data_IF_677105943010
#
_entry.id   IF_677105943010
#
_cell.length_a   1.000
_cell.length_b   1.000
_cell.length_c   1.000
_cell.angle_alpha   90.00
_cell.angle_beta   90.00
_cell.angle_gamma   90.00
#
_symmetry.space_group_name_H-M   'P 1'
#
loop_
_entity.id
_entity.type
_entity.pdbx_description
1 polymer ?
2 non-polymer ?
3 water ?
#
# COMPACT_ATOMS: atom_id res chain seq x y z
N UNK A 13 22.62 9.14 11.88
CA UNK A 13 23.99 9.47 11.53
C UNK A 13 24.38 8.63 10.31
N UNK A 14 24.39 7.29 10.50
CA UNK A 14 24.69 6.34 9.44
C UNK A 14 23.82 6.51 8.20
N UNK A 15 24.46 6.66 7.03
CA UNK A 15 23.76 6.91 5.77
C UNK A 15 22.79 5.77 5.44
N UNK A 16 21.56 6.15 5.09
CA UNK A 16 20.48 5.22 4.77
C UNK A 16 19.92 5.56 3.40
N UNK A 17 19.42 4.53 2.71
CA UNK A 17 18.81 4.62 1.40
C UNK A 17 17.42 4.00 1.46
N UNK A 18 16.47 4.67 0.83
CA UNK A 18 15.05 4.29 0.87
C UNK A 18 14.48 4.31 -0.52
N UNK A 19 13.54 3.40 -0.77
CA UNK A 19 12.70 3.41 -1.95
C UNK A 19 11.29 3.79 -1.50
N UNK A 20 10.67 4.73 -2.19
CA UNK A 20 9.23 4.97 -1.96
C UNK A 20 8.54 4.82 -3.30
N UNK A 21 7.63 3.85 -3.38
CA UNK A 21 6.89 3.62 -4.61
C UNK A 21 5.64 4.50 -4.66
N UNK A 22 5.16 4.73 -5.89
CA UNK A 22 4.09 5.68 -6.17
C UNK A 22 4.32 7.05 -5.53
N UNK A 23 5.51 7.62 -5.72
CA UNK A 23 5.93 8.75 -4.91
C UNK A 23 5.94 10.09 -5.63
N UNK A 24 5.39 10.19 -6.86
CA UNK A 24 5.34 11.44 -7.60
C UNK A 24 4.19 12.37 -7.19
N UNK A 25 3.27 11.92 -6.33
CA UNK A 25 2.21 12.80 -5.84
C UNK A 25 1.67 12.23 -4.55
N UNK A 26 0.75 12.97 -3.93
CA UNK A 26 -0.03 12.40 -2.83
C UNK A 26 0.80 12.21 -1.58
N UNK A 27 0.52 11.12 -0.86
CA UNK A 27 1.24 10.86 0.39
C UNK A 27 2.67 10.39 0.11
N UNK A 28 2.85 9.54 -0.91
CA UNK A 28 4.19 9.11 -1.31
C UNK A 28 5.15 10.27 -1.44
N UNK A 29 4.76 11.32 -2.19
CA UNK A 29 5.58 12.52 -2.35
C UNK A 29 5.97 13.10 -0.99
N UNK A 30 5.02 13.16 -0.05
CA UNK A 30 5.31 13.72 1.27
C UNK A 30 6.20 12.79 2.11
N UNK A 31 6.01 11.46 1.99
CA UNK A 31 6.95 10.52 2.61
C UNK A 31 8.37 10.80 2.13
N UNK A 32 8.56 10.90 0.81
CA UNK A 32 9.88 11.18 0.23
C UNK A 32 10.46 12.46 0.79
N UNK A 33 9.63 13.52 0.84
CA UNK A 33 10.10 14.80 1.31
C UNK A 33 10.60 14.67 2.74
N UNK A 34 9.84 13.99 3.58
CA UNK A 34 10.18 13.92 4.98
C UNK A 34 11.36 13.00 5.26
N UNK A 35 11.53 11.91 4.51
CA UNK A 35 12.75 11.11 4.62
C UNK A 35 13.96 11.92 4.16
N UNK A 36 13.84 12.60 3.03
CA UNK A 36 14.98 13.34 2.52
C UNK A 36 15.39 14.43 3.49
N UNK A 37 14.42 15.06 4.17
CA UNK A 37 14.77 16.10 5.11
C UNK A 37 15.46 15.55 6.36
N UNK A 38 15.39 14.25 6.61
CA UNK A 38 16.08 13.69 7.76
C UNK A 38 17.43 13.06 7.40
N UNK A 39 17.96 13.38 6.22
CA UNK A 39 19.23 12.85 5.79
C UNK A 39 19.16 11.56 5.01
N UNK A 40 17.99 10.92 4.95
CA UNK A 40 17.87 9.70 4.15
C UNK A 40 18.04 10.03 2.67
N UNK A 41 18.74 9.15 1.92
CA UNK A 41 18.79 9.28 0.48
C UNK A 41 17.66 8.46 -0.11
N UNK A 42 16.77 9.11 -0.84
CA UNK A 42 15.49 8.54 -1.25
C UNK A 42 15.47 8.32 -2.75
N UNK A 43 14.96 7.16 -3.16
CA UNK A 43 14.61 6.94 -4.55
C UNK A 43 13.13 7.24 -4.69
N UNK A 44 12.82 8.28 -5.45
CA UNK A 44 11.45 8.66 -5.78
C UNK A 44 11.03 7.85 -7.01
N UNK A 45 10.20 6.83 -6.80
CA UNK A 45 9.75 5.93 -7.85
C UNK A 45 8.38 6.38 -8.36
N UNK A 46 8.23 6.47 -9.69
CA UNK A 46 6.92 6.82 -10.26
C UNK A 46 6.64 6.01 -11.50
N UNK A 47 5.37 5.69 -11.70
CA UNK A 47 4.99 4.87 -12.83
C UNK A 47 5.43 5.53 -14.15
N UNK A 48 5.26 6.85 -14.24
CA UNK A 48 5.72 7.62 -15.40
C UNK A 48 7.05 8.32 -15.11
N UNK A 49 8.05 8.14 -15.99
CA UNK A 49 9.37 8.68 -15.69
C UNK A 49 9.36 10.21 -15.60
N UNK A 50 8.62 10.88 -16.50
CA UNK A 50 8.67 12.34 -16.54
C UNK A 50 7.98 12.98 -15.33
N UNK A 51 6.91 12.37 -14.81
CA UNK A 51 6.29 12.97 -13.63
C UNK A 51 7.18 12.82 -12.41
N UNK A 52 7.96 11.75 -12.35
CA UNK A 52 8.88 11.59 -11.22
C UNK A 52 10.05 12.54 -11.28
N UNK A 53 10.56 12.79 -12.48
CA UNK A 53 11.58 13.82 -12.65
C UNK A 53 11.03 15.15 -12.19
N UNK A 54 9.81 15.47 -12.62
CA UNK A 54 9.21 16.74 -12.24
C UNK A 54 8.94 16.81 -10.75
N UNK A 55 8.49 15.71 -10.14
CA UNK A 55 8.25 15.71 -8.69
C UNK A 55 9.55 15.93 -7.93
N UNK A 56 10.65 15.34 -8.42
CA UNK A 56 11.92 15.54 -7.75
C UNK A 56 12.32 17.00 -7.77
N UNK A 57 12.14 17.68 -8.91
CA UNK A 57 12.47 19.10 -9.01
C UNK A 57 11.73 19.93 -7.98
N UNK A 58 10.42 19.69 -7.84
CA UNK A 58 9.64 20.44 -6.86
C UNK A 58 10.08 20.10 -5.45
N UNK A 59 10.39 18.84 -5.21
CA UNK A 59 10.89 18.43 -3.92
C UNK A 59 12.20 19.15 -3.60
N UNK A 60 13.10 19.23 -4.58
CA UNK A 60 14.38 19.89 -4.35
C UNK A 60 14.20 21.39 -4.20
N UNK A 61 13.26 21.99 -4.93
CA UNK A 61 13.02 23.43 -4.80
C UNK A 61 12.46 23.78 -3.42
N UNK A 62 11.65 22.88 -2.84
CA UNK A 62 11.06 23.14 -1.53
C UNK A 62 12.06 22.90 -0.40
N UNK A 63 12.86 21.83 -0.48
CA UNK A 63 13.80 21.55 0.59
C UNK A 63 15.08 22.40 0.49
N UNK A 64 15.48 22.80 -0.72
CA UNK A 64 16.75 23.49 -0.88
C UNK A 64 17.69 22.71 -1.79
N UNK A 65 18.53 23.40 -2.55
CA UNK A 65 19.37 22.70 -3.52
C UNK A 65 20.39 21.77 -2.85
N UNK A 66 20.68 22.00 -1.57
CA UNK A 66 21.63 21.15 -0.85
C UNK A 66 21.12 19.72 -0.71
N UNK A 67 19.82 19.48 -0.93
CA UNK A 67 19.24 18.14 -0.93
C UNK A 67 19.24 17.49 -2.29
N UNK A 68 19.85 18.11 -3.30
CA UNK A 68 19.79 17.56 -4.64
C UNK A 68 20.33 16.14 -4.74
N UNK A 69 21.38 15.82 -3.95
CA UNK A 69 21.98 14.49 -3.94
C UNK A 69 21.17 13.45 -3.16
N UNK A 70 20.30 13.90 -2.25
CA UNK A 70 19.49 13.03 -1.41
C UNK A 70 18.19 12.54 -2.07
N UNK A 71 17.81 13.04 -3.24
CA UNK A 71 16.61 12.58 -3.93
C UNK A 71 16.99 12.14 -5.34
N UNK A 72 16.56 10.95 -5.74
CA UNK A 72 16.82 10.43 -7.06
C UNK A 72 15.52 9.88 -7.65
N UNK A 73 15.24 10.22 -8.90
CA UNK A 73 14.05 9.73 -9.57
C UNK A 73 14.34 8.42 -10.33
N UNK A 74 13.43 7.47 -10.23
CA UNK A 74 13.56 6.23 -11.01
C UNK A 74 12.16 5.78 -11.43
N UNK A 75 11.99 5.45 -12.71
CA UNK A 75 10.73 4.89 -13.19
C UNK A 75 10.47 3.55 -12.53
N UNK A 76 9.21 3.30 -12.14
CA UNK A 76 8.84 2.02 -11.51
C UNK A 76 7.36 1.79 -11.72
N UNK A 77 7.03 0.73 -12.42
CA UNK A 77 5.67 0.20 -12.46
C UNK A 77 5.67 -1.14 -11.73
N UNK A 78 4.99 -1.18 -10.58
CA UNK A 78 5.05 -2.35 -9.69
C UNK A 78 4.37 -3.57 -10.33
N UNK A 79 3.55 -3.35 -11.36
CA UNK A 79 2.86 -4.42 -12.07
C UNK A 79 3.69 -5.03 -13.19
N UNK A 80 4.90 -4.51 -13.45
CA UNK A 80 5.74 -4.83 -14.60
C UNK A 80 7.05 -5.41 -14.09
N UNK A 81 7.22 -6.74 -14.15
CA UNK A 81 8.45 -7.36 -13.62
C UNK A 81 9.73 -6.74 -14.16
N UNK A 82 9.73 -6.33 -15.43
CA UNK A 82 10.94 -5.76 -16.03
C UNK A 82 11.26 -4.40 -15.43
N UNK A 83 10.21 -3.62 -15.10
CA UNK A 83 10.39 -2.36 -14.38
C UNK A 83 11.01 -2.61 -13.01
N UNK A 84 10.44 -3.56 -12.26
CA UNK A 84 11.00 -3.93 -10.96
C UNK A 84 12.47 -4.35 -11.12
N UNK A 85 12.76 -5.27 -12.06
CA UNK A 85 14.14 -5.74 -12.23
C UNK A 85 15.08 -4.58 -12.55
N UNK A 86 14.65 -3.65 -13.41
CA UNK A 86 15.49 -2.49 -13.69
C UNK A 86 15.76 -1.67 -12.44
N UNK A 87 14.79 -1.60 -11.51
CA UNK A 87 15.01 -0.78 -10.31
C UNK A 87 16.02 -1.44 -9.39
N UNK A 88 15.91 -2.78 -9.23
CA UNK A 88 16.94 -3.49 -8.47
C UNK A 88 18.33 -3.25 -9.06
N UNK A 89 18.44 -3.28 -10.40
CA UNK A 89 19.76 -3.04 -10.99
C UNK A 89 20.25 -1.64 -10.73
N UNK A 90 19.33 -0.66 -10.81
CA UNK A 90 19.69 0.72 -10.56
C UNK A 90 20.22 0.88 -9.13
N UNK A 91 19.51 0.33 -8.15
CA UNK A 91 19.93 0.50 -6.77
C UNK A 91 21.24 -0.21 -6.53
N UNK A 92 21.40 -1.38 -7.16
CA UNK A 92 22.65 -2.12 -7.01
C UNK A 92 23.84 -1.31 -7.51
N UNK A 93 23.75 -0.74 -8.71
CA UNK A 93 24.93 -0.09 -9.27
C UNK A 93 25.10 1.33 -8.78
N UNK A 94 24.05 1.96 -8.25
CA UNK A 94 24.27 3.34 -7.85
C UNK A 94 24.64 3.48 -6.38
N UNK A 95 24.05 2.64 -5.51
CA UNK A 95 24.23 2.71 -4.05
C UNK A 95 24.82 1.45 -3.44
N UNK A 96 24.43 0.27 -3.91
CA UNK A 96 24.94 -0.99 -3.39
C UNK A 96 24.17 -1.52 -2.20
N UNK A 97 23.22 -0.75 -1.67
CA UNK A 97 22.60 -1.02 -0.39
C UNK A 97 21.18 -0.47 -0.44
N UNK A 98 20.31 -1.03 0.40
CA UNK A 98 18.98 -0.50 0.66
C UNK A 98 18.60 -0.83 2.09
N UNK A 99 17.99 0.14 2.76
CA UNK A 99 17.58 0.05 4.17
C UNK A 99 16.07 0.15 4.38
N UNK A 100 15.34 0.93 3.57
CA UNK A 100 13.92 1.19 3.75
C UNK A 100 13.17 0.98 2.44
N UNK A 101 12.07 0.23 2.49
CA UNK A 101 11.12 0.13 1.38
C UNK A 101 9.78 0.68 1.85
N UNK A 102 9.22 1.68 1.16
CA UNK A 102 7.84 2.11 1.47
C UNK A 102 6.97 1.75 0.28
N UNK A 103 6.15 0.72 0.45
CA UNK A 103 5.16 0.31 -0.54
C UNK A 103 3.94 1.21 -0.41
N UNK A 104 3.94 2.23 -1.22
CA UNK A 104 2.88 3.21 -1.25
C UNK A 104 2.06 3.17 -2.52
N UNK A 105 2.59 2.62 -3.62
CA UNK A 105 1.81 2.57 -4.85
C UNK A 105 0.50 1.82 -4.62
N UNK A 106 -0.61 2.38 -5.11
CA UNK A 106 -1.91 1.78 -4.85
C UNK A 106 -3.02 2.31 -5.72
N UNK A 107 -4.06 1.50 -5.85
CA UNK A 107 -5.26 1.78 -6.64
C UNK A 107 -6.48 1.50 -5.79
N UNK A 108 -7.57 2.23 -6.10
CA UNK A 108 -8.87 2.08 -5.47
C UNK A 108 -9.75 1.03 -6.14
N UNK A 109 -9.57 0.79 -7.44
CA UNK A 109 -10.48 -0.09 -8.16
C UNK A 109 -11.84 0.53 -8.48
N UNK A 110 -11.96 1.85 -8.33
CA UNK A 110 -13.23 2.52 -8.52
C UNK A 110 -13.05 3.85 -9.23
N UNK A 111 -14.15 4.33 -9.82
CA UNK A 111 -14.20 5.72 -10.26
C UNK A 111 -15.63 6.20 -10.14
N UNK A 112 -15.82 7.51 -10.27
CA UNK A 112 -17.12 8.15 -10.19
C UNK A 112 -17.66 8.45 -11.58
N UNK A 113 -18.89 8.02 -11.84
CA UNK A 113 -19.72 8.59 -12.90
C UNK A 113 -20.50 9.76 -12.33
N UNK A 114 -20.59 10.84 -13.10
CA UNK A 114 -21.38 11.99 -12.68
C UNK A 114 -20.68 12.88 -11.66
N UNK A 115 -21.45 13.47 -10.74
CA UNK A 115 -20.88 14.33 -9.69
C UNK A 115 -19.87 13.56 -8.84
N UNK A 116 -18.58 13.90 -8.98
CA UNK A 116 -17.51 13.20 -8.24
C UNK A 116 -17.65 13.34 -6.74
N UNK A 117 -18.41 14.32 -6.26
CA UNK A 117 -18.45 14.59 -4.82
C UNK A 117 -19.36 13.62 -4.07
N UNK A 118 -20.27 12.93 -4.77
CA UNK A 118 -21.03 11.82 -4.20
C UNK A 118 -20.12 10.75 -3.59
N UNK A 119 -18.83 10.73 -3.96
CA UNK A 119 -17.89 9.81 -3.35
C UNK A 119 -17.85 9.97 -1.83
N UNK A 120 -17.97 11.21 -1.34
CA UNK A 120 -18.00 11.44 0.10
C UNK A 120 -19.21 10.78 0.77
N UNK A 121 -20.31 10.61 0.05
CA UNK A 121 -21.45 9.87 0.60
C UNK A 121 -21.14 8.38 0.68
N UNK A 122 -20.44 7.86 -0.32
CA UNK A 122 -20.07 6.46 -0.28
C UNK A 122 -19.07 6.20 0.85
N UNK A 123 -18.09 7.10 1.01
CA UNK A 123 -17.07 6.92 2.04
C UNK A 123 -17.69 7.02 3.43
N UNK A 124 -18.67 7.92 3.57
CA UNK A 124 -19.39 8.10 4.83
C UNK A 124 -20.13 6.82 5.23
N UNK A 125 -20.88 6.22 4.30
CA UNK A 125 -21.59 4.99 4.59
C UNK A 125 -20.63 3.89 5.04
N UNK A 126 -19.43 3.83 4.47
CA UNK A 126 -18.52 2.77 4.90
C UNK A 126 -18.04 3.03 6.32
N UNK A 127 -17.79 4.30 6.66
CA UNK A 127 -17.17 4.62 7.95
C UNK A 127 -18.11 4.43 9.13
N UNK A 128 -19.43 4.50 8.90
CA UNK A 128 -20.35 4.21 9.99
C UNK A 128 -20.23 2.76 10.44
N UNK A 129 -19.74 1.86 9.58
CA UNK A 129 -19.56 0.47 10.02
C UNK A 129 -18.62 0.36 11.21
N UNK A 130 -17.65 1.27 11.32
CA UNK A 130 -16.81 1.30 12.52
C UNK A 130 -17.60 1.64 13.77
N UNK A 131 -18.60 2.52 13.66
CA UNK A 131 -19.32 2.86 14.87
C UNK A 131 -20.46 1.88 15.14
N UNK A 132 -20.72 0.93 14.25
CA UNK A 132 -21.82 -0.02 14.43
C UNK A 132 -21.42 -1.48 14.23
N UNK A 133 -20.37 -1.78 13.48
CA UNK A 133 -20.03 -3.17 13.21
C UNK A 133 -21.02 -3.88 12.33
N UNK A 134 -22.13 -3.25 11.95
CA UNK A 134 -23.10 -3.83 11.04
C UNK A 134 -22.54 -3.66 9.63
N UNK A 135 -21.99 -4.74 9.07
CA UNK A 135 -21.41 -4.69 7.73
C UNK A 135 -22.50 -5.01 6.70
N UNK A 136 -23.03 -3.96 6.05
CA UNK A 136 -23.99 -4.12 4.97
C UNK A 136 -23.42 -4.97 3.84
N UNK A 137 -24.25 -5.89 3.33
CA UNK A 137 -23.87 -6.76 2.21
C UNK A 137 -24.62 -6.44 0.92
N UNK A 138 -25.67 -5.55 0.98
CA UNK A 138 -26.48 -5.14 -0.16
C UNK A 138 -26.02 -3.78 -0.66
N UNK A 139 -25.93 -3.64 -1.98
CA UNK A 139 -25.37 -2.41 -2.54
C UNK A 139 -26.32 -1.25 -2.32
N UNK A 140 -25.79 -0.17 -1.77
CA UNK A 140 -26.56 1.05 -1.53
C UNK A 140 -25.85 2.24 -2.16
N UNK A 141 -26.48 2.81 -3.20
CA UNK A 141 -25.98 4.01 -3.88
C UNK A 141 -26.69 5.24 -3.35
N UNK A 142 -26.00 6.12 -2.63
CA UNK A 142 -26.70 7.20 -1.90
C UNK A 142 -27.45 8.18 -2.79
N UNK A 143 -26.99 8.45 -4.02
CA UNK A 143 -27.66 9.43 -4.86
C UNK A 143 -27.68 8.94 -6.30
N UNK A 144 -28.55 9.57 -7.09
CA UNK A 144 -28.52 9.41 -8.54
C UNK A 144 -27.71 10.53 -9.21
N UNK A 145 -27.25 11.51 -8.42
CA UNK A 145 -26.30 12.53 -8.90
C UNK A 145 -24.98 11.90 -9.38
N UNK A 146 -24.45 10.91 -8.62
CA UNK A 146 -23.25 10.19 -9.01
C UNK A 146 -23.36 8.70 -8.70
N UNK A 147 -22.40 7.93 -9.24
CA UNK A 147 -22.37 6.49 -8.99
C UNK A 147 -20.92 6.01 -8.93
N UNK A 148 -20.63 5.17 -7.93
CA UNK A 148 -19.29 4.62 -7.74
C UNK A 148 -19.20 3.38 -8.62
N UNK A 149 -18.46 3.48 -9.74
CA UNK A 149 -18.38 2.40 -10.70
C UNK A 149 -17.21 1.51 -10.33
N UNK A 150 -17.43 0.19 -10.34
CA UNK A 150 -16.37 -0.79 -10.08
C UNK A 150 -16.36 -1.84 -11.19
N UNK A 151 -15.58 -1.60 -12.26
CA UNK A 151 -15.53 -2.55 -13.36
C UNK A 151 -14.67 -3.77 -13.04
N UNK A 152 -14.88 -4.82 -13.81
CA UNK A 152 -14.11 -6.05 -13.64
C UNK A 152 -12.62 -5.82 -13.90
N UNK A 153 -12.29 -5.08 -14.96
CA UNK A 153 -10.88 -4.82 -15.27
C UNK A 153 -10.19 -4.01 -14.17
N UNK A 154 -10.84 -2.94 -13.67
CA UNK A 154 -10.33 -2.20 -12.52
C UNK A 154 -10.19 -3.06 -11.26
N UNK A 155 -11.10 -4.03 -11.03
CA UNK A 155 -10.89 -4.96 -9.92
C UNK A 155 -9.63 -5.79 -10.11
N UNK A 156 -9.36 -6.28 -11.34
CA UNK A 156 -8.13 -7.02 -11.61
C UNK A 156 -6.90 -6.13 -11.38
N UNK A 157 -6.89 -4.94 -11.97
CA UNK A 157 -5.75 -4.04 -11.81
C UNK A 157 -5.51 -3.70 -10.34
N UNK A 158 -6.60 -3.52 -9.58
CA UNK A 158 -6.46 -3.17 -8.18
C UNK A 158 -5.79 -4.28 -7.37
N UNK A 159 -6.23 -5.54 -7.56
CA UNK A 159 -5.57 -6.69 -6.93
C UNK A 159 -4.13 -6.85 -7.44
N UNK A 160 -3.93 -6.70 -8.76
CA UNK A 160 -2.60 -6.87 -9.34
C UNK A 160 -1.61 -5.82 -8.81
N UNK A 161 -2.07 -4.59 -8.57
CA UNK A 161 -1.16 -3.58 -8.06
C UNK A 161 -1.01 -3.68 -6.54
N UNK A 162 -2.13 -3.64 -5.80
CA UNK A 162 -2.05 -3.52 -4.35
C UNK A 162 -1.45 -4.76 -3.69
N UNK A 163 -1.86 -5.95 -4.13
CA UNK A 163 -1.31 -7.17 -3.54
C UNK A 163 -0.07 -7.61 -4.32
N UNK A 164 -0.22 -8.05 -5.58
CA UNK A 164 0.92 -8.64 -6.31
C UNK A 164 2.02 -7.61 -6.60
N UNK A 165 1.64 -6.37 -6.92
CA UNK A 165 2.63 -5.30 -7.07
C UNK A 165 3.48 -5.10 -5.85
N UNK A 166 2.86 -4.92 -4.69
CA UNK A 166 3.62 -4.68 -3.46
C UNK A 166 4.49 -5.89 -3.15
N UNK A 167 3.94 -7.09 -3.32
CA UNK A 167 4.67 -8.32 -3.05
C UNK A 167 5.84 -8.49 -4.04
N UNK A 168 5.61 -8.15 -5.31
CA UNK A 168 6.67 -8.26 -6.32
C UNK A 168 7.86 -7.38 -5.98
N UNK A 169 7.58 -6.10 -5.68
CA UNK A 169 8.62 -5.16 -5.27
C UNK A 169 9.32 -5.62 -4.00
N UNK A 170 8.57 -6.17 -3.03
CA UNK A 170 9.18 -6.54 -1.76
C UNK A 170 10.20 -7.66 -1.95
N UNK A 171 9.77 -8.71 -2.63
CA UNK A 171 10.63 -9.87 -2.85
C UNK A 171 11.84 -9.52 -3.72
N UNK A 172 11.72 -8.60 -4.70
CA UNK A 172 12.92 -8.19 -5.45
C UNK A 172 13.92 -7.41 -4.60
N UNK A 173 13.49 -6.73 -3.55
CA UNK A 173 14.38 -5.86 -2.79
C UNK A 173 14.81 -6.48 -1.46
N UNK A 174 14.10 -7.50 -0.99
CA UNK A 174 14.52 -8.22 0.21
C UNK A 174 16.00 -8.62 0.18
N UNK A 175 16.52 -9.22 -0.91
CA UNK A 175 17.95 -9.60 -0.87
C UNK A 175 18.86 -8.44 -0.56
N UNK A 176 18.56 -7.29 -1.14
CA UNK A 176 19.29 -6.07 -0.85
C UNK A 176 19.02 -5.56 0.58
N UNK A 177 17.74 -5.55 1.02
CA UNK A 177 17.40 -5.04 2.35
C UNK A 177 18.02 -5.89 3.44
N UNK A 178 18.14 -7.19 3.19
CA UNK A 178 18.66 -8.09 4.20
C UNK A 178 20.12 -7.79 4.56
N UNK A 179 20.87 -7.11 3.69
CA UNK A 179 22.23 -6.69 4.04
C UNK A 179 22.29 -5.40 4.83
N UNK A 180 21.14 -4.93 5.32
CA UNK A 180 21.06 -3.75 6.16
C UNK A 180 21.11 -4.19 7.62
N UNK A 181 21.79 -3.39 8.47
CA UNK A 181 21.74 -3.72 9.90
C UNK A 181 20.46 -3.23 10.59
N UNK A 182 19.53 -2.62 9.84
CA UNK A 182 18.18 -2.34 10.30
C UNK A 182 17.24 -2.20 9.10
N UNK A 183 16.87 -3.31 8.45
CA UNK A 183 15.97 -3.21 7.31
C UNK A 183 14.54 -2.89 7.73
N UNK A 184 13.90 -1.99 6.96
CA UNK A 184 12.57 -1.46 7.27
C UNK A 184 11.66 -1.59 6.05
N UNK A 185 10.50 -2.21 6.23
CA UNK A 185 9.49 -2.28 5.18
C UNK A 185 8.19 -1.76 5.75
N UNK A 186 7.56 -0.80 5.04
CA UNK A 186 6.32 -0.16 5.44
C UNK A 186 5.32 -0.34 4.30
N UNK A 187 4.18 -0.96 4.61
CA UNK A 187 3.13 -1.19 3.62
C UNK A 187 1.98 -0.24 3.88
N UNK A 188 1.74 0.67 2.94
CA UNK A 188 0.66 1.64 3.07
C UNK A 188 -0.66 0.95 2.75
N UNK A 189 -1.46 0.72 3.79
CA UNK A 189 -2.77 0.04 3.73
C UNK A 189 -3.90 1.09 3.83
N UNK A 190 -5.08 0.67 4.30
CA UNK A 190 -6.24 1.56 4.41
C UNK A 190 -7.15 1.07 5.52
N UNK A 191 -7.91 1.99 6.12
CA UNK A 191 -8.93 1.56 7.08
C UNK A 191 -9.93 0.59 6.45
N UNK A 192 -10.22 0.70 5.14
CA UNK A 192 -11.07 -0.32 4.50
C UNK A 192 -10.45 -1.71 4.51
N UNK A 193 -9.22 -1.86 5.00
CA UNK A 193 -8.64 -3.19 5.12
C UNK A 193 -9.18 -3.94 6.33
N UNK A 194 -9.81 -3.21 7.26
CA UNK A 194 -10.35 -3.82 8.47
C UNK A 194 -11.31 -4.95 8.15
N UNK A 195 -11.23 -6.02 8.93
CA UNK A 195 -12.10 -7.16 8.68
C UNK A 195 -13.57 -6.90 9.01
N UNK A 196 -13.91 -5.78 9.70
CA UNK A 196 -15.32 -5.44 9.90
C UNK A 196 -16.02 -5.35 8.55
N UNK A 197 -15.28 -5.00 7.48
CA UNK A 197 -15.86 -4.82 6.15
C UNK A 197 -15.91 -6.10 5.35
N UNK A 198 -15.21 -7.15 5.80
CA UNK A 198 -15.15 -8.39 5.03
C UNK A 198 -16.43 -9.17 5.27
N UNK A 199 -17.41 -8.91 4.40
CA UNK A 199 -18.69 -9.59 4.46
C UNK A 199 -18.56 -11.10 4.26
N UNK A 200 -17.58 -11.56 3.48
CA UNK A 200 -17.52 -12.97 3.09
C UNK A 200 -16.87 -13.77 4.21
N UNK A 201 -17.63 -14.71 4.78
CA UNK A 201 -17.18 -15.34 6.04
C UNK A 201 -15.97 -16.23 5.82
N UNK A 202 -15.94 -16.96 4.70
CA UNK A 202 -14.75 -17.76 4.38
C UNK A 202 -13.50 -16.88 4.31
N UNK A 203 -13.56 -15.82 3.49
CA UNK A 203 -12.41 -14.92 3.31
C UNK A 203 -12.00 -14.28 4.64
N UNK A 204 -12.98 -13.81 5.43
CA UNK A 204 -12.68 -13.26 6.74
C UNK A 204 -11.95 -14.27 7.61
N UNK A 205 -12.38 -15.53 7.58
CA UNK A 205 -11.67 -16.56 8.34
C UNK A 205 -10.22 -16.68 7.94
N UNK A 206 -9.94 -16.69 6.64
CA UNK A 206 -8.56 -16.78 6.18
C UNK A 206 -7.76 -15.59 6.71
N UNK A 207 -8.26 -14.36 6.48
CA UNK A 207 -7.53 -13.15 6.87
C UNK A 207 -7.27 -13.10 8.38
N UNK A 208 -8.15 -13.74 9.20
CA UNK A 208 -8.09 -13.68 10.65
C UNK A 208 -7.12 -14.68 11.25
N UNK A 209 -6.71 -15.68 10.46
CA UNK A 209 -5.85 -16.74 10.95
C UNK A 209 -4.54 -16.19 11.47
N UNK A 210 -4.20 -16.58 12.69
CA UNK A 210 -2.89 -16.29 13.25
C UNK A 210 -1.95 -17.46 13.08
N UNK A 211 -2.48 -18.65 12.87
CA UNK A 211 -1.72 -19.87 12.67
C UNK A 211 -2.13 -20.52 11.36
N UNK A 212 -1.15 -21.06 10.64
CA UNK A 212 -1.46 -21.73 9.40
C UNK A 212 -1.89 -20.81 8.27
N UNK A 213 -1.61 -19.52 8.39
CA UNK A 213 -1.84 -18.59 7.29
C UNK A 213 -0.68 -18.69 6.31
N UNK A 214 -1.00 -18.98 5.05
CA UNK A 214 0.00 -19.05 3.99
C UNK A 214 -0.34 -18.05 2.88
N UNK A 215 0.70 -17.64 2.16
CA UNK A 215 0.51 -16.89 0.92
C UNK A 215 -0.37 -17.65 -0.05
N UNK A 216 -0.29 -18.98 -0.03
CA UNK A 216 -1.13 -19.77 -0.92
C UNK A 216 -2.60 -19.56 -0.59
N UNK A 217 -2.95 -19.50 0.71
CA UNK A 217 -4.35 -19.30 1.09
C UNK A 217 -4.80 -17.90 0.71
N UNK A 218 -3.93 -16.89 0.91
CA UNK A 218 -4.26 -15.53 0.48
C UNK A 218 -4.56 -15.48 -1.00
N UNK A 219 -3.69 -16.10 -1.79
CA UNK A 219 -3.89 -16.05 -3.23
C UNK A 219 -5.16 -16.76 -3.64
N UNK A 220 -5.56 -17.78 -2.88
CA UNK A 220 -6.80 -18.50 -3.17
C UNK A 220 -8.01 -17.61 -2.90
N UNK A 221 -7.96 -16.81 -1.85
CA UNK A 221 -9.03 -15.87 -1.58
C UNK A 221 -9.11 -14.85 -2.71
N UNK A 222 -7.96 -14.35 -3.16
CA UNK A 222 -7.95 -13.35 -4.21
C UNK A 222 -8.54 -13.91 -5.50
N UNK A 223 -8.09 -15.12 -5.88
CA UNK A 223 -8.59 -15.74 -7.10
C UNK A 223 -10.09 -16.02 -6.99
N UNK A 224 -10.54 -16.42 -5.80
CA UNK A 224 -11.96 -16.69 -5.61
C UNK A 224 -12.77 -15.41 -5.71
N UNK A 225 -12.26 -14.31 -5.16
CA UNK A 225 -12.97 -13.05 -5.28
C UNK A 225 -13.05 -12.59 -6.73
N UNK A 226 -11.94 -12.76 -7.47
CA UNK A 226 -11.93 -12.32 -8.87
C UNK A 226 -12.83 -13.18 -9.72
N UNK A 227 -12.97 -14.46 -9.38
CA UNK A 227 -13.83 -15.34 -10.17
C UNK A 227 -15.29 -14.96 -9.95
N UNK A 228 -15.69 -14.79 -8.70
CA UNK A 228 -17.05 -14.35 -8.43
C UNK A 228 -17.31 -12.94 -8.94
N UNK A 229 -16.30 -12.08 -8.99
CA UNK A 229 -16.54 -10.73 -9.49
C UNK A 229 -16.79 -10.75 -11.00
N UNK A 230 -15.96 -11.47 -11.74
CA UNK A 230 -16.21 -11.72 -13.16
C UNK A 230 -17.58 -12.39 -13.35
N UNK A 231 -17.84 -13.48 -12.63
CA UNK A 231 -19.11 -14.19 -12.76
C UNK A 231 -20.31 -13.33 -12.37
N UNK A 232 -20.10 -12.14 -11.82
CA UNK A 232 -21.21 -11.28 -11.45
C UNK A 232 -21.98 -11.71 -10.22
N UNK A 233 -21.37 -12.50 -9.35
CA UNK A 233 -22.02 -13.00 -8.14
C UNK A 233 -21.49 -12.33 -6.87
N UNK A 234 -21.08 -11.06 -6.97
CA UNK A 234 -20.48 -10.36 -5.83
C UNK A 234 -21.42 -10.39 -4.62
N UNK A 235 -22.70 -10.15 -4.86
CA UNK A 235 -23.60 -10.12 -3.72
C UNK A 235 -24.06 -11.53 -3.35
N UNK A 236 -24.29 -12.38 -4.35
CA UNK A 236 -24.60 -13.77 -4.10
C UNK A 236 -23.61 -14.37 -3.10
N UNK A 237 -22.31 -14.21 -3.36
CA UNK A 237 -21.24 -14.81 -2.58
C UNK A 237 -20.85 -13.98 -1.36
N UNK A 238 -21.62 -12.93 -1.02
CA UNK A 238 -21.44 -12.16 0.22
C UNK A 238 -20.16 -11.33 0.22
N UNK A 239 -19.66 -10.94 -0.94
CA UNK A 239 -18.53 -10.04 -1.04
C UNK A 239 -19.00 -8.61 -0.78
N UNK A 240 -18.09 -7.73 -0.33
CA UNK A 240 -18.49 -6.34 0.01
C UNK A 240 -19.14 -5.64 -1.17
N UNK A 241 -20.26 -4.94 -0.96
CA UNK A 241 -20.91 -4.28 -2.09
C UNK A 241 -20.12 -3.11 -2.68
N UNK A 242 -19.37 -2.35 -1.89
CA UNK A 242 -18.63 -1.19 -2.40
C UNK A 242 -17.17 -1.26 -1.99
N UNK A 243 -16.31 -0.64 -2.81
CA UNK A 243 -14.85 -0.70 -2.64
C UNK A 243 -14.37 -2.14 -2.50
N UNK A 244 -14.98 -3.01 -3.31
CA UNK A 244 -14.88 -4.43 -3.03
C UNK A 244 -13.45 -4.94 -3.26
N UNK A 245 -12.89 -4.73 -4.45
CA UNK A 245 -11.52 -5.15 -4.73
C UNK A 245 -10.54 -4.48 -3.77
N UNK A 246 -10.77 -3.20 -3.48
CA UNK A 246 -9.91 -2.47 -2.57
C UNK A 246 -9.85 -3.14 -1.21
N UNK A 247 -11.02 -3.45 -0.66
CA UNK A 247 -11.06 -4.06 0.66
C UNK A 247 -10.33 -5.41 0.70
N UNK A 248 -10.64 -6.30 -0.26
CA UNK A 248 -10.00 -7.60 -0.29
C UNK A 248 -8.50 -7.48 -0.52
N UNK A 249 -8.07 -6.58 -1.43
CA UNK A 249 -6.64 -6.48 -1.72
C UNK A 249 -5.85 -5.91 -0.55
N UNK A 250 -6.39 -4.90 0.14
CA UNK A 250 -5.64 -4.32 1.25
C UNK A 250 -5.67 -5.22 2.48
N UNK A 251 -6.76 -5.94 2.71
CA UNK A 251 -6.74 -6.97 3.75
C UNK A 251 -5.70 -8.06 3.42
N UNK A 252 -5.65 -8.53 2.17
CA UNK A 252 -4.63 -9.50 1.81
C UNK A 252 -3.24 -8.94 2.08
N UNK A 253 -3.01 -7.68 1.72
CA UNK A 253 -1.70 -7.05 1.95
C UNK A 253 -1.34 -7.02 3.43
N UNK A 254 -2.31 -6.71 4.31
CA UNK A 254 -2.09 -6.79 5.75
C UNK A 254 -1.67 -8.20 6.17
N UNK A 255 -2.45 -9.20 5.78
CA UNK A 255 -2.11 -10.57 6.12
C UNK A 255 -0.73 -10.94 5.56
N UNK A 256 -0.43 -10.48 4.35
CA UNK A 256 0.87 -10.77 3.77
C UNK A 256 1.99 -10.12 4.57
N UNK A 257 1.77 -8.88 5.04
CA UNK A 257 2.68 -8.19 5.94
C UNK A 257 3.00 -9.03 7.18
N UNK A 258 2.00 -9.69 7.78
CA UNK A 258 2.32 -10.50 8.95
C UNK A 258 3.14 -11.74 8.56
N UNK A 259 2.83 -12.33 7.41
CA UNK A 259 3.54 -13.53 6.94
C UNK A 259 5.03 -13.24 6.82
N UNK A 260 5.41 -12.20 6.06
CA UNK A 260 6.83 -11.87 5.93
C UNK A 260 7.41 -11.24 7.21
N UNK A 261 6.60 -10.64 8.07
CA UNK A 261 7.13 -10.22 9.38
C UNK A 261 7.75 -11.41 10.12
N UNK A 262 7.05 -12.56 10.10
CA UNK A 262 7.52 -13.78 10.74
C UNK A 262 8.66 -14.44 9.96
N UNK A 263 8.70 -14.29 8.62
CA UNK A 263 9.78 -14.90 7.83
C UNK A 263 11.13 -14.23 8.11
N UNK A 264 11.12 -12.90 8.31
CA UNK A 264 12.32 -12.08 8.46
C UNK A 264 12.29 -11.35 9.81
N UNK A 265 12.53 -12.07 10.91
CA UNK A 265 12.54 -11.43 12.24
C UNK A 265 13.54 -10.29 12.40
N UNK A 266 14.66 -10.33 11.70
CA UNK A 266 15.61 -9.24 11.87
C UNK A 266 15.13 -7.94 11.22
N UNK A 267 14.07 -7.98 10.39
CA UNK A 267 13.46 -6.81 9.80
C UNK A 267 12.36 -6.27 10.72
N UNK A 268 12.01 -4.99 10.53
CA UNK A 268 10.77 -4.40 11.03
C UNK A 268 9.85 -4.17 9.84
N UNK A 269 8.77 -4.97 9.74
CA UNK A 269 7.82 -4.94 8.64
C UNK A 269 6.42 -4.60 9.19
N UNK A 270 5.82 -3.51 8.71
CA UNK A 270 4.53 -3.09 9.26
C UNK A 270 3.66 -2.49 8.16
N UNK A 271 2.33 -2.58 8.38
CA UNK A 271 1.29 -1.88 7.61
C UNK A 271 0.80 -0.67 8.39
N UNK A 272 0.35 0.35 7.67
CA UNK A 272 -0.12 1.56 8.35
C UNK A 272 -1.25 2.19 7.54
N UNK A 273 -2.36 2.53 8.21
CA UNK A 273 -3.38 3.38 7.59
C UNK A 273 -2.96 4.84 7.72
N UNK A 274 -2.79 5.58 6.63
CA UNK A 274 -2.35 6.97 6.76
C UNK A 274 -3.54 7.87 7.08
N UNK A 289 -4.57 16.48 5.42
CA UNK A 289 -3.55 16.89 4.46
C UNK A 289 -2.56 15.73 4.21
N UNK A 290 -1.79 15.82 3.14
CA UNK A 290 -0.87 14.72 2.84
C UNK A 290 0.36 14.75 3.72
N UNK A 291 0.83 15.95 4.08
CA UNK A 291 2.00 16.05 4.93
C UNK A 291 1.75 15.40 6.28
N UNK A 292 0.54 15.57 6.83
CA UNK A 292 0.23 14.96 8.13
C UNK A 292 0.05 13.45 7.99
N UNK A 293 -0.60 13.01 6.92
CA UNK A 293 -0.80 11.59 6.74
C UNK A 293 0.51 10.85 6.47
N UNK A 294 1.55 11.54 5.99
CA UNK A 294 2.85 10.91 5.75
C UNK A 294 3.62 10.66 7.04
N UNK A 295 3.27 11.33 8.14
CA UNK A 295 4.00 11.19 9.40
C UNK A 295 4.01 9.75 9.91
N UNK A 296 2.88 9.06 9.78
CA UNK A 296 2.80 7.69 10.30
C UNK A 296 3.70 6.73 9.50
N UNK A 297 3.61 6.63 8.17
CA UNK A 297 4.59 5.77 7.49
C UNK A 297 6.02 6.23 7.68
N UNK A 298 6.28 7.54 7.80
CA UNK A 298 7.66 7.98 7.98
C UNK A 298 8.22 7.50 9.31
N UNK A 299 7.41 7.58 10.37
CA UNK A 299 7.84 7.07 11.67
C UNK A 299 8.16 5.58 11.61
N UNK A 300 7.33 4.80 10.91
CA UNK A 300 7.60 3.38 10.76
C UNK A 300 8.83 3.09 9.89
N UNK A 301 9.18 4.00 8.97
CA UNK A 301 10.36 3.79 8.13
C UNK A 301 11.66 4.03 8.89
N UNK A 302 11.62 4.88 9.93
CA UNK A 302 12.74 5.15 10.82
C UNK A 302 12.57 4.47 12.18
N UNK A 303 11.73 3.46 12.25
CA UNK A 303 11.42 2.80 13.51
C UNK A 303 12.70 2.25 14.16
N UNK A 304 12.91 2.49 15.47
CA UNK A 304 14.05 1.89 16.19
C UNK A 304 14.02 0.36 16.18
N UNK A 305 15.18 -0.23 16.52
CA UNK A 305 15.37 -1.69 16.55
C UNK A 305 14.30 -2.43 17.36
N UNK A 306 13.75 -1.80 18.39
CA UNK A 306 12.76 -2.46 19.23
C UNK A 306 11.33 -2.17 18.88
N UNK A 307 11.10 -1.46 17.78
CA UNK A 307 9.77 -1.29 17.25
C UNK A 307 9.15 -2.63 16.95
N UNK A 308 7.83 -2.66 16.87
CA UNK A 308 7.12 -3.89 16.52
C UNK A 308 7.32 -4.29 15.06
N UNK A 309 6.78 -5.45 14.74
CA UNK A 309 6.84 -6.01 13.40
C UNK A 309 5.62 -6.91 13.24
N UNK A 310 4.96 -6.83 12.10
CA UNK A 310 3.78 -7.63 11.86
C UNK A 310 2.49 -6.96 12.23
N UNK A 311 2.53 -5.65 12.50
CA UNK A 311 1.37 -4.93 13.03
C UNK A 311 0.76 -4.07 11.95
N UNK A 312 -0.57 -3.90 12.03
CA UNK A 312 -1.29 -2.86 11.28
C UNK A 312 -1.55 -1.70 12.22
N UNK A 313 -0.96 -0.54 11.91
CA UNK A 313 -1.11 0.67 12.69
C UNK A 313 -2.14 1.60 12.08
N UNK A 314 -2.99 2.18 12.92
CA UNK A 314 -3.86 3.25 12.48
C UNK A 314 -3.20 4.57 12.88
N UNK A 315 -2.81 5.36 11.88
CA UNK A 315 -2.13 6.64 12.04
C UNK A 315 -0.96 6.41 13.02
N UNK A 316 -1.06 6.90 14.26
CA UNK A 316 0.07 6.85 15.19
C UNK A 316 -0.14 5.90 16.38
N UNK A 317 -1.05 4.93 16.27
CA UNK A 317 -1.40 4.06 17.39
C UNK A 317 -1.09 2.60 17.12
N UNK A 318 -0.61 1.90 18.16
CA UNK A 318 -0.18 0.50 18.11
C UNK A 318 -1.34 -0.45 17.83
N UNK A 319 -1.01 -1.70 17.50
CA UNK A 319 -2.02 -2.76 17.46
C UNK A 319 -1.38 -4.15 17.64
N UNK A 320 -0.80 -4.74 16.62
CA UNK A 320 -0.14 -6.06 16.68
C UNK A 320 -1.04 -7.17 17.19
X LIG B 1 -2.82 8.70 -5.34
X LIG B 1 -3.76 8.12 -6.44
X LIG B 1 -2.61 10.18 -5.41
X LIG B 1 -1.37 8.00 -5.44
X LIG B 1 -1.18 6.61 -5.73
X LIG B 1 0.19 6.50 -6.32
X LIG B 1 0.42 5.13 -6.73
X LIG B 1 0.41 7.36 -7.59
X LIG B 1 1.63 8.10 -7.51
X LIG B 1 0.35 6.34 -8.73
X LIG B 1 1.12 6.70 -9.88
X LIG B 1 0.99 5.14 -8.02
X LIG B 1 0.71 3.87 -8.65
X LIG B 1 -0.50 3.30 -8.92
X LIG B 1 -0.43 2.16 -9.58
X LIG B 1 0.95 1.99 -9.75
X LIG B 1 1.69 0.95 -10.35
X LIG B 1 1.18 0.05 -11.19
X LIG B 1 3.03 0.99 -10.20
X LIG B 1 3.59 2.05 -9.60
X LIG B 1 2.98 3.13 -9.08
X LIG B 1 1.64 3.01 -9.18
X LIG B 1 -3.37 8.27 -3.92
X LIG B 1 -2.81 8.34 -2.42
X LIG B 1 -3.99 8.49 -1.54
X LIG B 1 -1.72 9.35 -2.31
X LIG B 1 -2.24 6.85 -2.29
X LIG B 1 -1.15 6.48 -1.42
X LIG B 1 -1.45 5.17 -0.72
X LIG B 1 -2.21 5.42 0.48
X LIG B 1 -2.22 4.12 -1.53
X LIG B 1 -1.61 2.82 -1.42
X LIG B 1 -3.64 4.20 -0.94
X LIG B 1 -4.32 2.94 -1.09
X LIG B 1 -3.35 4.61 0.52
X LIG B 1 -4.49 5.39 1.24
X LIG B 1 -4.80 6.65 0.89
X LIG B 1 -5.76 7.35 1.62
X LIG B 1 -6.11 8.79 1.27
X LIG B 1 -6.01 9.68 2.16
X LIG B 1 -6.52 9.04 0.03
X LIG B 1 -6.39 6.72 2.69
X LIG B 1 -6.04 5.41 3.02
X LIG B 1 -5.08 4.77 2.28
X LIG B 1 0.55 7.55 -11.15
X LIG B 1 0.51 9.08 -10.74
X LIG B 1 1.63 7.33 -12.31
X LIG B 1 -0.88 7.17 -11.45
#
# INVERSE_FOLDING_TARGET
GAMGDEVVVDHAATKRYAVVTGANKGIGFEICKQLASKGITVILASRDEKRGIEARERLIKELGSEFGDYVVSQQLDVADPASVAALVDFIKTKFGSLDILVNNAGLNGTYMEGDASVLNDYVEAEFKTFQSGAAKTEPYHPKATGRLVETVEHAKECIETNYYGSKRVTEALIPLLQQSDSPRIVNVSSTLSSLVFQTNEWAKGVFSSEEGLTEEKLEEVLAEFLKDFIDGKQQEKQWPPHFSAYKVSKAALNAYTRIIAKKYPSFRINAVCPGYTKTDLSYGHGQFTDAEAAEAPVKLALLPQGGPSGCFFFRDEAFCLYLE
NAP PA O1A O2A O5B C5B C4B O4B C3B O3B C2B O2B C1B N9A C8A N7A C5A C6A N6A N1A C2A N3A C4A O3 PN O1N O2N O5D C5D C4D O4D C3D O3D C2D O2D C1D N1N C2N C3N C7N O7N N7N C4N C5N C6N P2B O1X O2X O3X
#
